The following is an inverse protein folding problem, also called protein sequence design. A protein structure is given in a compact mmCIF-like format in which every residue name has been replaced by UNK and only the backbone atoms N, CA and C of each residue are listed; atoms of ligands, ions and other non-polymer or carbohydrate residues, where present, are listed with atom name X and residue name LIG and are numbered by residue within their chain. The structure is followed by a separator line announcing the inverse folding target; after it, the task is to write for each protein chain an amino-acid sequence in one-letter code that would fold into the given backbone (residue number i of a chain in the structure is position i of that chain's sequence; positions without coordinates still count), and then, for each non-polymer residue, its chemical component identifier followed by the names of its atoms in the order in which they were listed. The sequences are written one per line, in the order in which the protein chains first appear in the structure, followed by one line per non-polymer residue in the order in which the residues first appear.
data_IF_224355853773
#
_entry.id   IF_224355853773
#
_cell.length_a   1.000
_cell.length_b   1.000
_cell.length_c   1.000
_cell.angle_alpha   90.00
_cell.angle_beta   90.00
_cell.angle_gamma   90.00
#
_symmetry.space_group_name_H-M   'P 1'
#
loop_
_entity.id
_entity.type
_entity.pdbx_description
1 polymer ?
#
# COMPACT_ATOMS: atom_id res chain seq x y z
N UNK A 1 12.26 2.09 13.81
CA UNK A 1 11.33 2.15 12.54
C UNK A 1 11.34 3.06 11.37
N UNK A 2 11.11 4.12 11.75
CA UNK A 2 11.29 4.86 10.14
C UNK A 2 12.60 5.11 9.55
N UNK A 3 13.55 4.99 9.70
CA UNK A 3 15.28 4.81 9.08
C UNK A 3 15.03 3.43 8.44
N UNK A 4 14.83 2.51 8.75
CA UNK A 4 14.45 0.97 7.96
C UNK A 4 13.93 1.12 7.22
N UNK A 5 12.35 1.82 6.97
CA UNK A 5 11.19 1.86 6.42
C UNK A 5 11.78 2.95 5.09
N UNK A 6 12.76 4.05 5.31
CA UNK A 6 13.39 4.53 4.50
C UNK A 6 14.02 3.99 3.47
N UNK A 7 15.24 2.93 4.66
CA UNK A 7 16.29 2.24 3.65
C UNK A 7 15.54 1.13 2.66
N UNK A 8 14.48 0.88 2.99
CA UNK A 8 13.70 0.04 1.88
C UNK A 8 13.04 0.77 0.96
N UNK A 9 12.68 1.46 0.68
CA UNK A 9 12.35 2.56 -0.12
C UNK A 9 13.52 3.08 -1.01
N UNK A 10 14.69 3.03 -0.70
CA UNK A 10 16.00 2.94 -1.69
C UNK A 10 16.71 1.90 -1.64
N UNK A 11 15.88 0.78 -1.35
CA UNK A 11 16.42 -0.82 -1.38
C UNK A 11 17.59 -1.09 -1.08
N UNK A 12 17.95 -0.26 0.43
CA UNK A 12 19.19 -0.24 0.92
C UNK A 12 18.41 -1.28 2.25
N UNK A 13 17.12 -1.80 2.49
CA UNK A 13 17.19 -2.43 3.92
C UNK A 13 17.87 -3.51 4.23
N UNK A 14 18.30 -4.43 3.20
CA UNK A 14 19.70 -5.43 3.85
C UNK A 14 20.83 -4.66 4.17
N UNK A 15 21.56 -3.36 3.48
CA UNK A 15 22.38 -2.96 4.06
C UNK A 15 22.08 -2.42 5.55
N UNK A 16 20.81 -1.94 5.61
CA UNK A 16 21.04 -1.20 7.11
C UNK A 16 20.75 -2.16 8.05
N UNK A 17 19.86 -3.09 7.94
CA UNK A 17 19.78 -4.21 8.74
C UNK A 17 21.80 -4.92 9.68
N UNK A 18 22.44 -5.34 8.52
CA UNK A 18 23.61 -5.39 8.83
C UNK A 18 24.39 -4.52 9.38
N UNK A 19 24.31 -3.06 9.25
CA UNK A 19 25.55 -2.00 9.98
C UNK A 19 24.56 -1.93 11.16
N UNK A 20 23.30 -2.21 11.65
CA UNK A 20 22.72 -2.25 12.69
C UNK A 20 22.98 -3.78 13.79
N UNK A 21 23.07 -4.57 12.73
CA UNK A 21 22.99 -5.76 13.86
C UNK A 21 22.30 -6.71 13.89
N UNK A 22 20.51 -6.29 12.90
CA UNK A 22 19.89 -6.75 13.49
C UNK A 22 18.90 -7.62 12.32
N UNK A 23 18.43 -8.89 12.73
CA UNK A 23 17.10 -9.73 11.92
C UNK A 23 15.95 -9.47 11.61
N UNK A 24 15.56 -9.62 10.39
CA UNK A 24 14.31 -9.66 9.98
C UNK A 24 13.46 -9.73 10.75
N UNK A 25 13.82 -10.87 11.16
CA UNK A 25 12.89 -11.24 12.29
C UNK A 25 12.36 -10.22 12.99
N UNK A 26 13.52 -9.62 13.75
CA UNK A 26 13.15 -8.77 14.79
C UNK A 26 11.94 -7.37 14.64
N UNK A 27 12.50 -7.04 13.28
CA UNK A 27 12.13 -6.08 12.83
C UNK A 27 10.26 -6.45 12.46
N UNK A 28 10.19 -7.83 11.97
CA UNK A 28 8.64 -8.47 11.88
C UNK A 28 8.02 -8.61 13.07
N UNK A 29 8.64 -8.53 14.59
CA UNK A 29 8.49 -8.51 15.81
C UNK A 29 8.03 -6.92 16.10
N UNK A 30 8.78 -6.51 15.80
CA UNK A 30 8.81 -4.86 16.48
C UNK A 30 7.58 -4.30 15.58
N UNK A 31 7.23 -4.26 14.32
CA UNK A 31 5.79 -3.80 13.34
C UNK A 31 4.85 -4.31 14.18
N UNK A 32 4.62 -5.92 14.38
CA UNK A 32 3.20 -6.41 14.69
C UNK A 32 3.09 -5.42 16.44
N UNK A 33 4.50 -5.11 17.22
CA UNK A 33 3.82 -4.73 18.89
C UNK A 33 3.53 -3.26 18.36
N UNK A 34 4.58 -2.85 17.42
CA UNK A 34 3.71 -1.09 17.20
C UNK A 34 2.54 -1.19 16.40
N UNK A 35 1.85 -2.21 15.59
CA UNK A 35 0.58 -2.03 14.56
C UNK A 35 -0.58 -2.59 15.72
N UNK A 36 -0.28 -3.19 17.00
CA UNK A 36 -1.14 -3.66 17.98
C UNK A 36 -1.02 -2.01 19.04
N UNK A 37 -0.03 -1.66 18.94
CA UNK A 37 0.11 -0.27 20.00
C UNK A 37 0.43 -0.40 21.04
N UNK A 38 0.76 -1.46 21.48
CA UNK A 38 1.64 -2.33 22.78
C UNK A 38 2.83 -1.00 22.95
N UNK A 39 3.69 -0.63 21.94
CA UNK A 39 4.72 0.11 22.21
C UNK A 39 4.22 1.78 22.34
N UNK A 40 3.21 2.11 22.79
CA UNK A 40 2.28 3.53 22.92
C UNK A 40 2.75 3.36 24.41
N UNK A 41 3.59 5.18 24.85
CA UNK A 41 3.71 5.22 25.79
C UNK A 41 4.75 4.59 26.66
N UNK A 42 5.17 3.36 26.00
CA UNK A 42 6.52 2.32 26.92
C UNK A 42 8.07 3.10 26.41
N UNK A 43 8.56 2.98 27.24
CA UNK A 43 10.47 3.75 27.81
C UNK A 43 10.58 2.75 27.12
N UNK A 44 12.25 3.27 26.37
CA UNK A 44 12.86 2.29 25.72
C UNK A 44 13.23 1.07 26.86
N UNK A 45 13.68 0.05 26.90
CA UNK A 45 14.03 -1.19 27.66
C UNK A 45 12.98 -1.43 28.75
N UNK A 46 11.69 -0.72 28.89
CA UNK A 46 10.68 -1.45 29.34
C UNK A 46 10.20 -2.74 29.02
N UNK A 47 10.11 -3.75 29.89
CA UNK A 47 9.43 -5.05 29.60
C UNK A 47 7.87 -4.88 28.86
N UNK A 48 8.04 -5.85 27.48
CA UNK A 48 7.08 -5.68 26.59
C UNK A 48 6.50 -7.13 27.01
N UNK A 49 5.36 -7.35 27.53
CA UNK A 49 4.46 -8.57 28.08
C UNK A 49 4.07 -8.97 26.79
N UNK A 50 3.27 -10.06 26.58
CA UNK A 50 2.45 -10.77 25.49
C UNK A 50 1.25 -9.56 25.07
N UNK A 51 1.11 -9.91 24.04
CA UNK A 51 -0.35 -9.24 23.54
C UNK A 51 -1.57 -9.31 24.28
N UNK A 52 -2.34 -8.40 24.66
CA UNK A 52 -4.05 -8.70 25.03
C UNK A 52 -4.69 -8.75 23.85
N UNK A 53 -5.68 -9.86 24.10
CA UNK A 53 -6.75 -9.74 23.06
C UNK A 53 -7.26 -8.80 22.45
N UNK A 54 -7.37 -7.71 22.94
CA UNK A 54 -7.83 -6.61 22.55
C UNK A 54 -6.69 -6.03 21.71
N UNK A 55 -5.22 -6.01 21.95
CA UNK A 55 -4.44 -5.45 20.80
C UNK A 55 -3.94 -6.40 20.30
N UNK A 56 -4.27 -8.02 19.94
CA UNK A 56 -4.23 -8.51 18.97
C UNK A 56 -5.68 -8.43 18.01
N UNK A 57 -6.65 -7.75 18.26
CA UNK A 57 -7.98 -8.01 17.42
C UNK A 57 -7.83 -6.20 16.55
N UNK A 58 -7.05 -5.37 17.19
CA UNK A 58 -6.81 -4.30 16.61
C UNK A 58 -5.92 -4.45 15.82
N UNK A 59 -5.12 -5.15 15.98
CA UNK A 59 -3.48 -5.31 14.81
C UNK A 59 -4.53 -6.00 13.43
N UNK A 60 -5.35 -7.09 13.88
CA UNK A 60 -6.08 -8.20 12.95
C UNK A 60 -6.85 -6.45 11.87
N UNK A 61 -7.69 -5.96 12.96
CA UNK A 61 -8.68 -5.15 11.88
C UNK A 61 -7.81 -4.58 11.48
N UNK A 62 -6.67 -3.24 11.69
CA UNK A 62 -5.92 -1.96 11.32
C UNK A 62 -5.13 -3.22 9.75
N UNK A 63 -5.09 -4.57 9.90
CA UNK A 63 -4.33 -5.13 8.85
C UNK A 63 -5.43 -5.52 8.05
N UNK A 64 -6.66 -5.78 8.18
CA UNK A 64 -7.60 -6.11 7.42
C UNK A 64 -7.96 -4.44 6.61
N UNK A 65 -8.46 -3.46 7.33
CA UNK A 65 -8.36 -2.11 6.90
C UNK A 65 -7.73 -1.87 5.62
N UNK A 66 -6.44 -2.05 5.78
CA UNK A 66 -4.82 -1.57 5.35
C UNK A 66 -5.72 -2.04 3.72
N UNK A 67 -5.90 -3.75 4.04
CA UNK A 67 -6.48 -4.77 2.49
C UNK A 67 -7.12 -4.42 1.98
N UNK A 68 -8.05 -3.86 1.98
CA UNK A 68 -9.50 -3.18 1.90
C UNK A 68 -9.42 -2.17 0.94
N UNK A 69 -8.45 -1.07 2.18
CA UNK A 69 -8.08 0.16 1.29
C UNK A 69 -7.24 0.40 0.06
N UNK A 70 -6.59 -0.82 -0.21
CA UNK A 70 -5.50 -1.26 -0.94
C UNK A 70 -6.42 -1.54 -2.26
N UNK A 71 -7.21 -2.56 -2.25
CA UNK A 71 -8.05 -3.43 -3.16
C UNK A 71 -9.35 -1.98 -3.51
N UNK A 72 -9.59 -0.85 -2.77
CA UNK A 72 -10.44 -0.13 -3.07
C UNK A 72 -9.27 1.19 -4.02
N UNK A 73 -8.85 1.41 -3.80
CA UNK A 73 -7.33 1.69 -4.58
C UNK A 73 -7.32 1.53 -6.03
N UNK A 74 -6.75 0.14 -5.98
CA UNK A 74 -6.94 -0.69 -7.21
C UNK A 74 -8.03 -0.64 -7.88
N UNK A 75 -9.02 -0.82 -7.37
CA UNK A 75 -10.76 -0.91 -8.13
C UNK A 75 -10.85 0.60 -8.74
N UNK A 76 -10.75 1.77 -7.88
CA UNK A 76 -10.52 2.86 -8.46
C UNK A 76 -10.11 3.44 -9.39
N UNK A 77 -8.43 3.15 -9.92
CA UNK A 77 -7.39 2.99 -11.16
C UNK A 77 -8.17 1.82 -12.06
N UNK A 78 -8.26 1.12 -12.22
CA UNK A 78 -9.28 -0.03 -12.93
C UNK A 78 -10.57 1.09 -13.47
N UNK A 79 -11.52 1.80 -13.08
CA UNK A 79 -12.39 2.34 -13.24
C UNK A 79 -11.94 3.26 -14.05
N UNK A 80 -11.07 4.48 -13.70
CA UNK A 80 -10.79 5.30 -14.46
C UNK A 80 -9.93 5.11 -15.43
N UNK A 81 -8.94 4.17 -15.79
CA UNK A 81 -8.81 3.67 -17.24
C UNK A 81 -10.24 3.07 -17.90
N UNK A 82 -11.32 2.36 -17.83
CA UNK A 82 -11.74 2.19 -18.21
C UNK A 82 -12.93 3.37 -18.50
N UNK A 83 -13.12 4.47 -18.03
CA UNK A 83 -13.37 5.65 -18.19
C UNK A 83 -13.27 6.26 -19.59
N UNK A 84 -11.53 5.92 -19.59
CA UNK A 84 -10.67 6.81 -20.24
C UNK A 84 -10.73 5.70 -21.98
N UNK A 85 -10.90 4.68 -21.27
CA UNK A 85 -10.74 3.62 -22.99
C UNK A 85 -12.44 4.36 -23.27
N UNK A 86 -13.35 4.37 -22.79
CA UNK A 86 -14.56 4.84 -23.20
C UNK A 86 -15.08 5.78 -23.78
N UNK A 87 -13.85 6.67 -23.61
CA UNK A 87 -14.16 8.17 -23.61
C UNK A 87 -12.81 8.30 -25.25
N UNK A 88 -12.09 7.61 -25.44
CA UNK A 88 -11.47 7.45 -26.55
C UNK A 88 -12.05 6.36 -27.63
N UNK A 89 -13.39 5.53 -27.34
CA UNK A 89 -14.13 4.65 -28.17
C UNK A 89 -15.04 5.89 -28.94
N UNK A 90 -15.48 6.38 -27.89
CA UNK A 90 -16.49 8.10 -28.15
C UNK A 90 -15.99 8.68 -29.28
N UNK A 91 -14.72 8.98 -29.47
CA UNK A 91 -13.81 10.18 -30.02
C UNK A 91 -13.67 9.63 -31.36
N UNK A 92 -13.19 8.18 -31.21
CA UNK A 92 -13.30 7.68 -32.80
C UNK A 92 -14.08 6.96 -33.64
N UNK A 93 -15.00 7.02 -32.74
CA UNK A 93 -16.72 6.33 -33.48
C UNK A 93 -17.44 7.86 -33.68
N UNK A 94 -17.10 9.06 -33.34
CA UNK A 94 -17.30 10.08 -33.94
C UNK A 94 -16.79 10.55 -34.89
N UNK A 95 -15.35 10.65 -34.91
CA UNK A 95 -14.50 10.55 -36.25
C UNK A 95 -14.88 9.59 -37.10
N UNK A 96 -14.69 8.16 -37.34
CA UNK A 96 -15.82 7.61 -38.41
C UNK A 96 -16.61 8.05 -38.91
N UNK A 97 -17.93 8.71 -38.11
CA UNK A 97 -19.07 9.18 -38.76
C UNK A 97 -18.69 10.70 -39.25
N UNK A 98 -17.94 11.33 -39.66
CA UNK A 98 -17.36 12.31 -39.84
C UNK A 98 -16.78 12.36 -40.76
N UNK A 99 -16.10 11.01 -41.97
CA UNK A 99 -15.92 10.73 -42.89
C UNK A 99 -17.68 11.09 -44.19
N UNK A 100 -18.05 11.63 -44.58
CA UNK A 100 -18.61 11.75 -45.72
C UNK A 100 -18.12 11.44 -47.09
N UNK A 101 -18.39 10.42 -47.47
CA UNK A 101 -18.08 9.77 -49.08
C UNK A 101 -17.55 11.52 -49.44
N UNK A 102 -16.58 11.40 -49.92
CA UNK A 102 -15.91 12.71 -51.20
C UNK A 102 -16.23 11.93 -52.15
N UNK A 103 -17.52 12.65 -52.52
CA UNK A 103 -17.79 12.77 -54.16
C UNK A 103 -17.04 13.28 -55.02
N UNK A 104 -16.50 11.91 -55.48
CA UNK A 104 -15.44 12.28 -56.93
C UNK A 104 -16.62 12.71 -58.04
N UNK A 105 -15.63 13.94 -58.94
CA UNK A 105 -16.39 14.90 -59.79
C UNK A 105 -16.33 13.66 -61.25
#
# INVERSE_FOLDING_TARGET
MAAYDAAIKDHEGGAYLRTEGLYSSQITEWRKLRDAGVLAGKKPGEKIGRLTPEQAEIARLRRQLSKTEQRLETTGVALEIMSKMHELLESLSKSSRDETPRALP
#
